data_IF_178285446360
#
_entry.id   IF_178285446360
#
_cell.length_a   1.000
_cell.length_b   1.000
_cell.length_c   1.000
_cell.angle_alpha   90.00
_cell.angle_beta   90.00
_cell.angle_gamma   90.00
#
_symmetry.space_group_name_H-M   'P 1'
#
loop_
_entity.id
_entity.type
_entity.pdbx_description
1 polymer ?
#
# COMPACT_ATOMS: atom_id res chain seq x y z
N UNK A 1 3.77 -3.60 -13.78
CA UNK A 1 3.08 -4.13 -13.12
C UNK A 1 3.82 -4.14 -11.14
N UNK A 2 4.69 -3.81 -10.56
CA UNK A 2 5.44 -3.13 -9.69
C UNK A 2 4.42 -2.26 -8.79
N UNK A 3 4.38 -1.34 -8.86
CA UNK A 3 3.60 -0.52 -8.71
C UNK A 3 2.26 -1.17 -7.96
N UNK A 4 1.31 -1.39 -8.76
CA UNK A 4 -0.17 -2.18 -8.42
C UNK A 4 0.48 -3.39 -7.56
N UNK A 5 1.28 -4.40 -7.57
CA UNK A 5 1.60 -4.98 -6.96
C UNK A 5 1.90 -4.70 -5.63
N UNK A 6 2.42 -3.52 -5.34
CA UNK A 6 2.84 -3.29 -4.16
C UNK A 6 1.30 -1.97 -3.20
N UNK A 7 0.81 -1.57 -4.18
CA UNK A 7 -0.02 -1.07 -3.83
C UNK A 7 -1.16 -2.01 -3.38
N UNK A 8 -1.54 -3.01 -3.72
CA UNK A 8 -2.62 -4.08 -3.32
C UNK A 8 -1.97 -4.51 -2.26
N UNK A 9 -0.77 -5.21 -1.65
CA UNK A 9 -0.12 -5.25 -0.51
C UNK A 9 -0.45 -4.04 0.39
N UNK A 10 -0.27 -2.53 0.30
CA UNK A 10 -0.19 -1.83 0.86
C UNK A 10 -2.03 -1.60 1.55
N UNK A 11 -2.62 -2.11 0.78
CA UNK A 11 -4.05 -2.32 0.91
C UNK A 11 -4.32 -3.10 2.10
N UNK A 12 -3.95 -4.57 1.83
CA UNK A 12 -3.88 -5.80 2.54
C UNK A 12 -3.50 -5.06 4.26
N UNK A 13 -1.95 -4.37 4.06
CA UNK A 13 -1.41 -4.28 5.38
C UNK A 13 -2.02 -2.93 5.72
N UNK A 14 -2.86 -1.96 5.24
CA UNK A 14 -3.79 -1.18 5.98
C UNK A 14 -4.85 -1.70 6.57
N UNK A 15 -5.77 -2.49 5.66
CA UNK A 15 -6.42 -3.26 6.40
C UNK A 15 -6.53 -4.06 8.03
N UNK A 16 -5.50 -4.77 7.72
CA UNK A 16 -5.13 -5.62 8.45
C UNK A 16 -4.50 -5.24 9.73
N UNK A 17 -3.91 -3.71 9.54
CA UNK A 17 -3.61 -2.31 10.69
C UNK A 17 -4.83 -1.68 11.35
N UNK A 18 -5.68 -1.84 10.68
CA UNK A 18 -7.30 -1.21 11.26
C UNK A 18 -7.67 -2.14 11.98
N UNK A 19 -7.62 -3.55 11.45
CA UNK A 19 -8.46 -4.79 11.96
C UNK A 19 -7.51 -4.94 13.27
N UNK A 20 -6.49 -4.98 13.21
CA UNK A 20 -5.75 -5.37 14.68
C UNK A 20 -6.25 -3.99 15.78
N UNK A 21 -6.48 -2.90 15.38
CA UNK A 21 -6.97 -1.89 16.56
C UNK A 21 -8.48 -1.70 16.50
N UNK A 22 -8.84 -2.94 16.17
CA UNK A 22 -10.18 -3.38 16.23
C UNK A 22 -11.07 -1.94 15.87
N UNK A 23 -10.72 -1.12 14.52
CA UNK A 23 -11.31 0.07 13.82
C UNK A 23 -12.45 -0.50 13.06
N UNK A 24 -13.39 0.15 13.13
CA UNK A 24 -14.83 -0.02 12.16
C UNK A 24 -14.35 0.41 10.30
N UNK A 25 -16.02 -0.08 9.97
CA UNK A 25 -15.51 -0.09 8.26
C UNK A 25 -14.68 1.01 7.86
N UNK A 26 -14.91 2.35 8.58
CA UNK A 26 -14.41 3.55 7.80
C UNK A 26 -13.16 3.28 8.60
N UNK A 27 -12.16 3.34 9.35
CA UNK A 27 -11.06 3.19 9.75
C UNK A 27 -10.55 2.35 8.40
N UNK A 28 -11.03 0.85 8.37
CA UNK A 28 -10.71 0.37 7.76
C UNK A 28 -9.83 0.48 5.99
N UNK A 29 -11.23 0.99 6.01
CA UNK A 29 -11.17 1.90 4.48
C UNK A 29 -10.04 2.75 4.32
N UNK A 30 -9.43 3.95 5.38
CA UNK A 30 -9.02 5.27 5.32
C UNK A 30 -7.45 4.45 5.41
N UNK A 31 -7.31 3.09 6.58
CA UNK A 31 -6.03 2.43 6.40
C UNK A 31 -5.49 2.40 5.11
N UNK A 32 -6.45 1.05 4.99
CA UNK A 32 -6.43 0.51 3.10
C UNK A 32 -5.87 2.09 2.55
N UNK A 33 -6.97 2.77 2.21
CA UNK A 33 -6.01 3.93 1.31
C UNK A 33 -4.94 4.80 1.60
N UNK A 34 -4.77 5.07 2.73
CA UNK A 34 -3.53 5.34 2.99
C UNK A 34 -2.06 4.36 3.16
N UNK A 35 -2.56 3.02 2.87
CA UNK A 35 -0.89 2.22 2.70
C UNK A 35 -1.22 1.96 1.62
N UNK A 36 -2.38 2.34 0.53
CA UNK A 36 -2.33 1.81 -1.30
C UNK A 36 -1.48 3.09 -1.31
N UNK A 37 -1.51 4.25 -1.01
CA UNK A 37 -1.03 5.22 -1.71
C UNK A 37 0.85 5.59 -1.02
N UNK A 38 0.77 4.94 -0.01
CA UNK A 38 1.98 4.61 0.42
C UNK A 38 2.29 3.90 0.12
N UNK A 39 2.39 2.96 -0.62
CA UNK A 39 3.36 1.59 -1.49
C UNK A 39 2.53 2.10 -2.80
N UNK A 40 2.11 2.88 -3.47
CA UNK A 40 2.29 2.84 -4.46
C UNK A 40 3.53 4.00 -5.00
N UNK A 41 3.39 4.93 -4.43
CA UNK A 41 4.25 5.72 -3.90
C UNK A 41 5.89 5.14 -3.95
N UNK A 42 5.82 4.38 -2.69
CA UNK A 42 6.98 3.46 -2.87
C UNK A 42 7.32 2.68 -4.28
N UNK A 43 6.35 1.88 -4.72
CA UNK A 43 6.80 1.11 -6.20
C UNK A 43 7.09 2.10 -7.05
N UNK A 44 6.36 3.20 -7.21
CA UNK A 44 7.06 4.43 -8.24
C UNK A 44 8.81 4.24 -8.13
N UNK A 45 9.15 4.87 -6.90
CA UNK A 45 10.08 4.37 -6.90
C UNK A 45 11.63 3.32 -6.98
N UNK A 46 10.73 2.07 -6.25
CA UNK A 46 11.42 0.90 -7.07
C UNK A 46 11.18 0.71 -8.41
N UNK A 47 10.09 1.03 -9.15
CA UNK A 47 10.36 0.73 -10.48
C UNK A 47 11.22 1.69 -11.11
N UNK A 48 11.63 2.73 -10.98
CA UNK A 48 12.65 3.82 -11.63
C UNK A 48 13.90 3.37 -11.54
N UNK A 49 14.17 2.93 -9.91
CA UNK A 49 15.86 2.17 -9.51
C UNK A 49 15.92 1.16 -10.31
N UNK A 50 14.62 -0.22 -10.76
CA UNK A 50 14.54 -1.07 -11.29
C UNK A 50 15.01 -0.81 -12.74
N UNK A 51 14.36 0.18 -13.52
CA UNK A 51 14.70 -0.04 -14.62
C UNK A 51 15.93 1.06 -15.05
N UNK A 52 16.68 1.97 -14.30
CA UNK A 52 17.98 2.46 -14.01
C UNK A 52 19.04 1.84 -13.69
N UNK A 53 18.87 0.85 -13.27
CA UNK A 53 20.13 0.44 -12.28
C UNK A 53 20.46 -1.40 -12.77
N UNK A 54 19.41 -1.51 -12.95
CA UNK A 54 19.51 -2.92 -13.50
C UNK A 54 18.95 -3.46 -14.80
#
# INVERSE_FOLDING_TARGET
MIVIVLSIIGVIVGWRTATKRKGDLMDKLQYGAAYFLAFAVAGVIITVIVDRFI
#
